data_IF_118226808026
#
_entry.id   IF_118226808026
#
_cell.length_a   1.000
_cell.length_b   1.000
_cell.length_c   1.000
_cell.angle_alpha   90.00
_cell.angle_beta   90.00
_cell.angle_gamma   90.00
#
_symmetry.space_group_name_H-M   'P 1'
#
loop_
_entity.id
_entity.type
_entity.pdbx_description
1 polymer ?
#
# COMPACT_ATOMS: atom_id res chain seq x y z
N UNK A 1 22.25 -6.79 4.36
CA UNK A 1 21.41 -7.12 5.56
C UNK A 1 20.72 -5.45 4.97
N UNK A 2 19.18 -5.57 4.84
CA UNK A 2 18.51 -4.53 4.50
C UNK A 2 18.25 -3.60 6.19
N UNK A 3 19.11 -2.39 5.83
CA UNK A 3 19.26 -1.63 7.27
C UNK A 3 17.96 -1.27 7.88
N UNK A 4 16.44 -1.02 7.11
CA UNK A 4 15.18 -0.07 7.68
C UNK A 4 14.37 -1.15 7.88
N UNK A 5 13.64 -0.93 9.12
CA UNK A 5 12.73 -1.55 9.56
C UNK A 5 10.97 -1.46 8.70
N UNK A 6 10.39 -2.51 8.75
CA UNK A 6 9.25 -2.76 7.74
C UNK A 6 8.97 -1.38 7.83
N UNK A 7 8.37 -0.58 6.90
CA UNK A 7 7.41 0.51 6.89
C UNK A 7 6.18 0.65 7.92
N UNK A 8 5.60 1.53 8.32
CA UNK A 8 4.68 1.69 9.03
C UNK A 8 3.66 1.61 7.75
N UNK A 9 3.86 2.22 6.81
CA UNK A 9 2.72 2.37 5.56
C UNK A 9 3.51 2.09 4.59
N UNK A 10 3.50 1.40 2.98
CA UNK A 10 3.74 1.33 1.65
C UNK A 10 2.22 1.14 0.80
N UNK A 11 2.23 1.92 0.21
CA UNK A 11 0.87 1.41 -0.29
C UNK A 11 1.61 1.42 -2.47
N UNK A 12 0.48 0.63 -3.11
CA UNK A 12 0.49 0.40 -4.59
C UNK A 12 -0.99 1.59 -4.81
N UNK A 13 -0.99 2.20 -5.69
CA UNK A 13 -2.65 3.16 -6.28
C UNK A 13 -2.78 3.45 -7.20
N UNK A 14 -3.94 3.13 -7.72
CA UNK A 14 -4.29 3.46 -8.70
C UNK A 14 -5.09 5.13 -8.96
N UNK A 15 -4.82 5.59 -9.73
CA UNK A 15 -5.40 6.88 -10.38
C UNK A 15 -6.51 6.95 -11.00
N UNK A 16 -7.45 7.81 -11.05
CA UNK A 16 -7.87 8.21 -12.46
C UNK A 16 -8.43 9.34 -12.22
N UNK A 17 -8.41 9.72 -13.76
CA UNK A 17 -8.51 11.25 -13.87
C UNK A 17 -10.16 11.33 -13.54
N UNK A 18 -10.52 12.55 -13.02
CA UNK A 18 -11.95 13.01 -13.13
C UNK A 18 -12.61 13.61 -14.20
N UNK A 19 -11.79 13.98 -14.88
CA UNK A 19 -12.07 14.83 -16.36
C UNK A 19 -12.11 13.63 -17.41
N UNK A 20 -11.72 12.81 -17.23
CA UNK A 20 -11.30 11.52 -18.37
C UNK A 20 -10.94 10.50 -18.14
N UNK A 21 -12.26 9.67 -17.35
CA UNK A 21 -11.83 8.41 -16.59
C UNK A 21 -11.25 7.03 -17.16
N UNK A 22 -11.11 7.12 -18.56
CA UNK A 22 -10.49 6.58 -19.28
C UNK A 22 -8.49 6.29 -18.71
N UNK A 23 -8.53 7.44 -18.38
CA UNK A 23 -7.09 8.14 -18.18
C UNK A 23 -6.74 7.44 -16.86
N UNK A 24 -5.72 6.75 -16.71
CA UNK A 24 -5.41 5.90 -15.40
C UNK A 24 -3.41 5.91 -15.85
N UNK A 25 -3.45 5.80 -13.91
CA UNK A 25 -2.29 5.96 -13.22
C UNK A 25 -1.80 4.74 -12.44
N UNK A 26 -0.64 4.18 -12.30
CA UNK A 26 -0.43 3.42 -11.32
C UNK A 26 1.01 3.92 -10.71
N UNK A 27 1.07 4.10 -9.35
CA UNK A 27 2.19 4.38 -8.94
C UNK A 27 2.00 3.26 -7.32
N UNK A 28 3.32 3.87 -6.54
CA UNK A 28 3.57 3.45 -5.10
C UNK A 28 4.23 4.66 -4.25
N UNK A 29 3.76 4.75 -2.92
CA UNK A 29 3.97 5.95 -1.98
C UNK A 29 3.91 5.31 -0.95
N UNK A 30 4.93 6.03 0.59
CA UNK A 30 4.43 6.21 1.62
C UNK A 30 3.54 6.66 2.26
N UNK A 31 3.09 8.19 1.37
CA UNK A 31 2.05 9.08 2.09
C UNK A 31 1.21 9.10 1.09
N UNK A 32 0.43 8.50 0.82
CA UNK A 32 -0.87 8.64 -0.24
C UNK A 32 -1.57 10.17 -0.60
N UNK A 33 -1.96 10.84 0.68
CA UNK A 33 -2.80 12.05 0.69
C UNK A 33 -1.31 12.68 0.17
N UNK A 34 -0.11 13.16 0.55
CA UNK A 34 0.84 13.98 0.21
C UNK A 34 0.93 13.95 -1.41
N UNK A 35 1.37 12.14 -2.17
CA UNK A 35 1.56 11.94 -3.30
C UNK A 35 0.40 12.34 -3.92
N UNK A 36 -1.20 12.35 -3.95
CA UNK A 36 -2.24 13.07 -4.84
C UNK A 36 -1.99 14.78 -4.78
N UNK A 37 -2.09 15.22 -3.81
CA UNK A 37 -1.52 16.37 -4.20
C UNK A 37 -0.41 17.08 -4.56
N UNK A 38 0.54 15.69 -5.00
CA UNK A 38 1.63 15.97 -6.20
C UNK A 38 1.05 15.55 -6.95
N UNK A 39 0.36 14.67 -8.06
CA UNK A 39 -0.40 14.56 -8.95
C UNK A 39 -1.30 15.78 -9.51
N UNK A 40 -1.93 16.23 -8.60
CA UNK A 40 -2.94 17.42 -8.63
C UNK A 40 -1.73 18.89 -8.82
N UNK A 41 -0.46 18.93 -8.68
CA UNK A 41 -0.46 20.18 -8.63
C UNK A 41 -0.51 21.04 -7.47
N UNK A 42 -0.66 20.62 -6.11
CA UNK A 42 -1.01 21.43 -4.96
C UNK A 42 0.54 21.58 -4.17
N UNK A 43 1.12 20.09 -4.74
CA UNK A 43 2.59 20.54 -3.74
C UNK A 43 3.19 19.81 -5.15
N UNK A 44 4.83 20.10 -4.97
CA UNK A 44 5.90 19.89 -6.26
C UNK A 44 6.23 18.19 -5.90
N UNK A 45 6.72 17.43 -7.09
CA UNK A 45 6.92 16.53 -7.24
C UNK A 45 6.12 15.56 -7.91
N UNK A 46 5.18 16.02 -8.44
CA UNK A 46 4.18 15.15 -9.38
C UNK A 46 4.91 14.48 -10.95
N UNK A 47 4.42 13.31 -11.28
CA UNK A 47 4.85 12.57 -11.62
C UNK A 47 4.68 13.36 -13.63
N UNK A 48 5.55 12.87 -14.66
CA UNK A 48 4.97 13.73 -16.00
C UNK A 48 4.36 13.39 -16.34
N UNK A 49 3.45 12.17 -16.37
CA UNK A 49 2.36 12.02 -16.89
C UNK A 49 1.26 12.23 -16.53
N UNK A 50 0.95 12.85 -15.21
CA UNK A 50 0.08 13.30 -14.35
C UNK A 50 -0.04 15.05 -14.16
N UNK A 51 1.30 15.52 -15.02
CA UNK A 51 1.08 16.67 -14.91
C UNK A 51 0.86 17.58 -16.34
N UNK A 52 -0.14 16.62 -16.92
CA UNK A 52 -1.65 17.48 -17.83
C UNK A 52 -2.65 18.18 -16.99
N UNK A 53 -2.56 19.66 -17.05
CA UNK A 53 -3.78 20.02 -16.32
C UNK A 53 -4.74 19.86 -17.03
N UNK A 54 -5.20 19.37 -17.85
CA UNK A 54 -6.74 18.77 -19.00
C UNK A 54 -6.88 17.73 -18.28
N UNK A 55 -5.99 16.87 -17.60
CA UNK A 55 -6.38 15.18 -17.14
C UNK A 55 -6.43 15.68 -15.80
N UNK A 56 -6.15 16.69 -15.19
CA UNK A 56 -6.36 16.91 -13.18
C UNK A 56 -7.99 17.81 -13.07
N UNK A 57 -8.32 17.23 -12.25
CA UNK A 57 -7.81 16.54 -10.96
C UNK A 57 -7.88 14.77 -11.07
N UNK A 58 -7.18 14.83 -10.54
CA UNK A 58 -7.01 12.84 -10.31
C UNK A 58 -7.76 12.80 -8.88
N UNK A 59 -8.14 11.58 -9.17
CA UNK A 59 -8.78 10.73 -7.69
C UNK A 59 -7.93 9.43 -7.66
N UNK A 60 -7.56 8.90 -6.24
CA UNK A 60 -7.16 7.66 -5.79
C UNK A 60 -8.34 6.77 -5.61
N UNK A 61 -8.64 5.67 -6.82
CA UNK A 61 -9.76 5.09 -6.88
C UNK A 61 -9.48 3.63 -6.23
N UNK A 62 -8.45 3.24 -5.60
CA UNK A 62 -7.92 2.56 -4.76
C UNK A 62 -6.47 1.99 -4.74
N UNK A 63 -6.33 1.16 -3.31
CA UNK A 63 -5.30 1.53 -2.84
C UNK A 63 -4.55 -0.10 -2.19
N UNK A 64 -3.47 -0.84 -2.44
CA UNK A 64 -2.99 -1.92 -1.83
C UNK A 64 -2.13 -1.50 -0.68
N UNK A 65 -2.38 -2.11 0.24
CA UNK A 65 -1.43 -1.91 1.79
C UNK A 65 -0.74 -2.70 1.88
N UNK A 66 -0.03 -2.94 3.12
CA UNK A 66 0.80 -3.73 3.65
C UNK A 66 2.22 -4.05 3.30
N UNK A 67 2.71 -3.43 2.46
CA UNK A 67 3.60 -3.70 1.98
C UNK A 67 5.08 -4.01 2.55
N UNK A 68 5.68 -5.50 3.31
CA UNK A 68 6.98 -5.65 3.93
C UNK A 68 8.19 -4.63 3.66
N UNK A 69 8.30 -4.21 2.71
CA UNK A 69 9.53 -2.94 1.96
C UNK A 69 8.52 -2.37 0.81
N UNK A 70 9.70 -0.90 1.05
CA UNK A 70 9.25 -0.16 -0.82
C UNK A 70 9.54 -1.07 -2.19
N UNK A 71 10.82 -2.10 -1.56
CA UNK A 71 11.20 -2.67 -3.03
C UNK A 71 9.91 -4.16 -3.38
N UNK A 72 9.28 -4.34 -2.26
CA UNK A 72 8.18 -5.76 -2.20
C UNK A 72 7.00 -4.51 -3.20
N UNK A 73 6.36 -3.35 -2.68
CA UNK A 73 5.75 -2.53 -3.31
C UNK A 73 6.05 -1.96 -4.88
N UNK A 74 7.20 -1.79 -4.82
CA UNK A 74 7.63 -1.19 -6.23
C UNK A 74 7.81 -2.57 -7.71
N UNK A 75 8.37 -3.72 -6.97
CA UNK A 75 8.17 -5.07 -7.85
C UNK A 75 6.48 -5.29 -7.94
N UNK A 76 5.31 -4.78 -6.82
CA UNK A 76 4.06 -5.17 -6.98
C UNK A 76 3.89 -4.29 -8.21
N UNK A 77 4.05 -2.57 -7.84
CA UNK A 77 3.60 -1.37 -8.99
C UNK A 77 4.58 -1.83 -10.50
N UNK A 78 5.46 -2.34 -10.42
CA UNK A 78 6.30 -2.39 -11.90
C UNK A 78 5.34 -4.19 -12.28
N UNK A 79 4.99 -4.74 -11.47
CA UNK A 79 4.11 -5.79 -12.52
C UNK A 79 2.54 -5.37 -12.73
N UNK A 80 1.89 -4.67 -12.14
CA UNK A 80 0.46 -4.03 -12.35
C UNK A 80 0.78 -2.65 -13.48
N UNK A 81 1.94 -2.26 -13.76
CA UNK A 81 2.08 -1.60 -14.93
C UNK A 81 2.23 -2.34 -15.74
N UNK A 82 2.86 -3.51 -15.84
CA UNK A 82 3.43 -4.33 -16.84
C UNK A 82 2.83 -5.63 -17.24
N UNK A 83 1.45 -5.78 -17.00
CA UNK A 83 0.71 -7.12 -16.90
C UNK A 83 1.35 -7.88 -17.88
N UNK A 84 1.43 -7.71 -18.84
CA UNK A 84 1.94 -8.73 -20.19
C UNK A 84 3.44 -8.72 -20.18
N UNK A 85 4.28 -8.35 -19.50
CA UNK A 85 5.79 -8.73 -19.48
C UNK A 85 5.86 -9.29 -17.90
N UNK A 86 4.97 -8.69 -16.79
CA UNK A 86 5.00 -9.58 -15.45
C UNK A 86 5.79 -11.18 -15.51
N UNK A 87 6.99 -11.57 -15.27
CA UNK A 87 6.72 -12.84 -14.78
C UNK A 87 6.02 -13.51 -13.57
N UNK A 88 5.51 -12.91 -12.61
CA UNK A 88 4.23 -13.20 -11.61
C UNK A 88 2.66 -13.62 -12.21
N UNK A 89 2.67 -13.66 -13.49
CA UNK A 89 1.44 -13.91 -13.84
C UNK A 89 1.81 -15.06 -15.09
N UNK A 90 1.42 -16.18 -14.79
CA UNK A 90 1.48 -17.06 -16.13
C UNK A 90 1.50 -16.79 -17.22
N UNK A 91 1.78 -16.75 -18.34
CA UNK A 91 1.43 -16.76 -19.53
C UNK A 91 -0.34 -16.90 -20.10
N UNK A 92 -0.74 -17.80 -19.88
CA UNK A 92 -1.74 -18.45 -20.43
C UNK A 92 -2.60 -17.70 -19.41
N UNK A 93 -2.62 -16.97 -18.24
CA UNK A 93 -3.62 -16.53 -17.49
C UNK A 93 -3.42 -15.09 -17.61
N UNK A 94 -2.49 -14.55 -18.75
CA UNK A 94 -2.51 -13.13 -18.90
C UNK A 94 -3.40 -12.17 -20.13
N UNK A 95 -4.53 -11.84 -19.50
CA UNK A 95 -5.77 -10.62 -20.18
C UNK A 95 -5.22 -10.08 -21.01
N UNK A 96 -4.14 -9.39 -20.76
CA UNK A 96 -3.16 -8.30 -22.22
C UNK A 96 -2.61 -9.28 -22.59
N UNK A 97 -2.57 -9.44 -23.89
CA UNK A 97 -1.40 -9.89 -24.92
C UNK A 97 -0.04 -8.68 -25.48
N UNK A 98 0.53 -9.08 -25.01
CA UNK A 98 1.61 -7.90 -26.08
C UNK A 98 1.41 -7.99 -27.56
N UNK A 99 1.01 -6.60 -28.00
CA UNK A 99 0.33 -6.42 -29.36
C UNK A 99 1.66 -5.88 -30.08
N UNK A 100 1.86 -6.56 -31.67
CA UNK A 100 3.15 -6.03 -32.47
C UNK A 100 2.74 -4.84 -33.70
N UNK A 101 2.91 -3.73 -33.14
CA UNK A 101 2.55 -2.80 -34.03
C UNK A 101 3.21 -2.89 -35.33
N UNK A 102 2.60 -3.50 -36.91
CA UNK A 102 3.78 -3.23 -37.72
C UNK A 102 3.41 -1.94 -38.70
N UNK A 103 4.79 -1.02 -38.64
CA UNK A 103 5.07 0.03 -39.81
C UNK A 103 5.39 -0.36 -41.04
N UNK A 104 4.50 -0.07 -41.90
CA UNK A 104 5.07 -0.62 -43.56
C UNK A 104 5.79 1.08 -43.91
N UNK A 105 7.21 0.86 -43.84
CA UNK A 105 7.80 2.16 -44.76
C UNK A 105 7.03 2.61 -46.35
N UNK A 106 6.57 4.26 -46.43
CA UNK A 106 6.38 4.16 -47.61
C UNK A 106 7.18 4.52 -48.81
N UNK A 107 8.21 4.57 -48.70
CA UNK A 107 9.48 4.50 -49.36
C UNK A 107 9.87 3.43 -50.07
N UNK A 108 10.32 2.80 -48.87
CA UNK A 108 10.89 1.35 -49.23
C UNK A 108 9.99 0.14 -49.28
N UNK A 109 8.50 -0.06 -49.11
CA UNK A 109 7.58 -1.21 -48.62
C UNK A 109 8.51 -1.99 -47.62
N UNK A 110 8.80 -1.65 -46.80
CA UNK A 110 9.78 -2.40 -45.66
C UNK A 110 8.95 -2.36 -44.59
N UNK A 111 8.67 -3.44 -43.82
CA UNK A 111 7.74 -3.58 -43.16
C UNK A 111 8.77 -3.43 -41.80
N UNK A 112 7.77 -3.15 -40.73
CA UNK A 112 9.29 -2.72 -39.34
C UNK A 112 7.95 -3.60 -38.46
N UNK A 113 7.90 -4.51 -37.49
CA UNK A 113 7.60 -4.82 -36.51
C UNK A 113 8.28 -4.09 -34.75
N UNK A 114 6.97 -3.58 -34.04
CA UNK A 114 7.63 -2.66 -33.08
C UNK A 114 6.76 -3.30 -32.00
N UNK A 115 6.84 -3.88 -30.80
CA UNK A 115 6.35 -4.05 -29.71
C UNK A 115 5.89 -2.81 -29.26
N UNK A 116 4.19 -2.76 -28.87
CA UNK A 116 3.86 -1.71 -28.20
C UNK A 116 2.60 -1.73 -27.30
N UNK A 117 3.00 -1.06 -26.23
CA UNK A 117 1.98 -1.17 -24.64
C UNK A 117 0.67 -1.41 -25.63
N UNK A 118 -0.24 -2.10 -24.59
CA UNK A 118 -1.27 -2.93 -24.82
C UNK A 118 -2.16 -1.40 -24.01
N UNK A 119 -2.93 -1.07 -24.99
CA UNK A 119 -4.12 0.27 -24.08
C UNK A 119 -4.75 -0.91 -23.42
N UNK A 120 -4.70 -0.70 -21.86
CA UNK A 120 -5.32 -1.38 -20.57
C UNK A 120 -6.64 -0.44 -20.27
N UNK A 121 -7.55 -1.00 -20.23
CA UNK A 121 -9.07 -0.34 -19.36
C UNK A 121 -8.97 -0.48 -18.06
N UNK A 122 -10.21 0.37 -17.36
CA UNK A 122 -9.91 0.11 -15.75
C UNK A 122 -10.22 -1.06 -15.37
N UNK A 123 -11.26 -1.75 -16.45
CA UNK A 123 -11.42 -3.44 -15.79
C UNK A 123 -10.00 -3.99 -16.00
N UNK A 124 -9.83 -4.11 -17.39
CA UNK A 124 -8.55 -4.60 -17.51
C UNK A 124 -7.53 -4.59 -15.97
N UNK A 125 -7.50 -3.00 -15.56
CA UNK A 125 -6.10 -2.69 -14.16
C UNK A 125 -6.68 -3.66 -13.16
N UNK A 126 -8.15 -3.69 -13.06
CA UNK A 126 -8.50 -4.28 -11.95
C UNK A 126 -8.73 -5.52 -11.89
N UNK A 127 -8.41 -6.62 -13.24
CA UNK A 127 -8.62 -7.58 -13.64
C UNK A 127 -7.36 -8.22 -13.26
N UNK A 128 -6.13 -7.43 -13.54
CA UNK A 128 -4.70 -7.62 -13.58
C UNK A 128 -4.23 -7.80 -12.44
N UNK A 129 -5.18 -6.61 -11.15
CA UNK A 129 -4.75 -6.43 -9.89
C UNK A 129 -4.94 -7.89 -8.73
N UNK A 130 -6.32 -8.58 -9.40
CA UNK A 130 -6.63 -9.64 -8.94
C UNK A 130 -5.79 -10.83 -9.35
N UNK A 131 -5.27 -11.05 -10.46
CA UNK A 131 -4.41 -12.05 -10.60
C UNK A 131 -3.01 -11.86 -10.09
N UNK A 132 -2.82 -10.63 -9.69
CA UNK A 132 -1.44 -10.65 -8.76
C UNK A 132 -1.86 -10.40 -7.50
N UNK A 133 -2.51 -10.61 -7.02
CA UNK A 133 -3.42 -10.99 -5.42
C UNK A 133 -2.78 -12.31 -4.94
N UNK A 134 -3.41 -13.48 -6.24
CA UNK A 134 -3.75 -14.61 -6.21
C UNK A 134 -1.96 -15.14 -6.87
N UNK A 135 -0.97 -14.28 -7.14
CA UNK A 135 -0.18 -15.09 -8.07
C UNK A 135 0.59 -15.54 -6.61
N UNK A 136 1.31 -16.78 -7.13
CA UNK A 136 2.33 -17.14 -5.81
C UNK A 136 3.63 -16.29 -5.09
N UNK A 137 4.19 -15.54 -5.47
CA UNK A 137 5.01 -14.52 -5.37
C UNK A 137 4.48 -13.49 -4.33
N UNK A 138 3.16 -13.31 -4.48
CA UNK A 138 2.46 -12.17 -3.67
C UNK A 138 1.58 -12.73 -2.85
N UNK A 139 0.67 -13.72 -2.62
CA UNK A 139 -0.57 -14.46 -1.59
C UNK A 139 0.14 -14.52 -0.92
N UNK A 140 1.14 -14.61 0.03
CA UNK A 140 2.10 -14.69 1.48
C UNK A 140 2.05 -12.99 1.90
N UNK A 141 1.92 -12.35 0.90
CA UNK A 141 2.24 -10.92 1.62
C UNK A 141 0.98 -10.48 2.74
N UNK A 142 1.40 -9.29 3.89
CA UNK A 142 -0.27 -9.25 4.25
C UNK A 142 -0.89 -7.75 3.54
N UNK A 143 -0.95 -7.99 2.33
CA UNK A 143 -1.87 -7.16 1.33
C UNK A 143 -3.12 -6.96 1.85
N UNK A 144 -3.32 -5.44 2.06
CA UNK A 144 -4.88 -5.14 1.81
C UNK A 144 -5.14 -4.44 0.99
N UNK A 145 -6.43 -4.52 -0.13
CA UNK A 145 -7.15 -3.66 -0.55
C UNK A 145 -8.21 -2.74 -0.18
N UNK A 146 -8.32 -1.89 -0.84
CA UNK A 146 -9.47 -0.50 -0.19
C UNK A 146 -9.36 0.34 -1.26
N UNK A 147 -10.63 0.52 -1.49
CA UNK A 147 -11.52 1.28 -2.72
C UNK A 147 -12.40 2.57 -1.81
N UNK A 148 -12.08 3.62 -2.77
CA UNK A 148 -12.84 4.49 -1.95
C UNK A 148 -13.68 5.18 -2.77
N UNK A 149 -14.13 4.32 -4.16
CA UNK A 149 -15.06 4.62 -5.42
C UNK A 149 -15.82 3.64 -5.36
N UNK A 150 -17.01 3.80 -4.90
CA UNK A 150 -18.14 2.64 -5.02
C UNK A 150 -18.15 2.09 -6.37
N UNK A 151 -18.78 2.89 -7.70
CA UNK A 151 -18.56 2.51 -8.96
C UNK A 151 -17.29 1.45 -9.02
N UNK A 152 -15.99 1.84 -8.84
CA UNK A 152 -14.72 0.82 -8.73
C UNK A 152 -15.09 -0.20 -8.28
N UNK A 153 -15.57 0.18 -7.55
CA UNK A 153 -15.50 -1.08 -6.01
C UNK A 153 -16.95 -2.14 -6.56
N UNK A 154 -17.63 -1.93 -6.99
CA UNK A 154 -18.70 -2.56 -7.97
C UNK A 154 -18.16 -3.33 -9.16
N UNK A 155 -17.96 -2.71 -9.91
CA UNK A 155 -16.96 -2.83 -10.70
C UNK A 155 -15.86 -4.40 -10.70
N UNK A 156 -15.07 -4.22 -8.99
CA UNK A 156 -14.28 -4.65 -8.98
C UNK A 156 -14.68 -5.89 -8.33
N UNK A 157 -16.38 -6.16 -7.94
CA UNK A 157 -17.24 -7.03 -7.13
C UNK A 157 -17.36 -8.27 -8.38
N UNK A 158 -18.09 -7.37 -9.63
CA UNK A 158 -18.71 -8.18 -10.60
C UNK A 158 -17.44 -9.02 -11.31
N UNK A 159 -16.39 -8.72 -11.41
CA UNK A 159 -15.16 -9.26 -11.84
C UNK A 159 -15.03 -10.73 -10.39
N UNK A 160 -14.30 -10.33 -9.32
CA UNK A 160 -14.39 -10.98 -8.34
C UNK A 160 -15.38 -12.67 -8.68
N UNK A 161 -17.09 -11.75 -9.05
CA UNK A 161 -18.12 -13.22 -9.11
C UNK A 161 -17.71 -14.05 -10.39
N UNK A 162 -17.13 -13.30 -10.95
CA UNK A 162 -16.56 -13.91 -12.49
C UNK A 162 -15.93 -14.79 -12.82
N UNK A 163 -14.69 -14.70 -11.99
CA UNK A 163 -13.71 -15.05 -12.22
C UNK A 163 -13.57 -16.37 -11.11
N UNK A 164 -13.08 -17.68 -11.70
CA UNK A 164 -12.73 -18.91 -11.18
C UNK A 164 -11.45 -18.62 -10.46
N UNK A 165 -11.18 -18.82 -8.75
CA UNK A 165 -10.21 -18.60 -7.47
C UNK A 165 -10.46 -17.37 -6.75
N UNK A 166 -10.88 -17.75 -5.67
CA UNK A 166 -11.26 -16.51 -4.53
C UNK A 166 -9.81 -16.04 -4.32
N UNK A 167 -10.14 -15.18 -3.55
CA UNK A 167 -8.70 -14.17 -2.67
C UNK A 167 -8.29 -14.75 -1.37
N UNK A 168 -7.35 -15.02 -0.96
CA UNK A 168 -7.04 -15.92 0.30
C UNK A 168 -8.18 -15.29 1.54
N UNK A 169 -8.13 -15.95 2.17
CA UNK A 169 -8.80 -15.15 3.21
C UNK A 169 -8.43 -14.12 4.16
N UNK A 170 -7.01 -13.93 4.22
CA UNK A 170 -5.65 -12.70 4.87
C UNK A 170 -6.22 -11.93 4.18
N UNK A 171 -6.60 -11.35 2.78
CA UNK A 171 -6.62 -10.19 2.29
C UNK A 171 -7.65 -9.40 2.18
N UNK A 172 -7.92 -8.69 3.44
CA UNK A 172 -9.44 -7.42 3.42
C UNK A 172 -9.49 -6.27 1.76
N UNK A 173 -10.36 -6.86 2.02
CA UNK A 173 -11.13 -5.63 0.45
C UNK A 173 -12.11 -5.03 1.48
N UNK A 174 -11.85 -3.47 1.25
CA UNK A 174 -13.07 -2.71 1.92
C UNK A 174 -13.31 -1.62 1.19
N UNK A 175 -14.68 -1.01 1.12
CA UNK A 175 -15.38 0.08 0.53
C UNK A 175 -14.96 1.36 1.88
N UNK A 176 -13.82 2.20 1.50
CA UNK A 176 -13.72 2.87 2.50
C UNK A 176 -14.92 4.29 2.41
N UNK A 177 -16.23 4.02 2.62
CA UNK A 177 -17.44 4.95 2.73
C UNK A 177 -17.63 5.67 3.74
N UNK A 178 -17.78 7.47 3.51
CA UNK A 178 -18.10 7.84 5.00
C UNK A 178 -19.75 7.40 6.01
N UNK A 179 -19.55 7.17 6.89
CA UNK A 179 -20.64 6.99 7.78
C UNK A 179 -21.23 8.55 7.55
N UNK A 180 -22.53 8.46 7.12
CA UNK A 180 -23.33 9.26 7.21
C UNK A 180 -23.52 9.84 8.69
N UNK A 181 -22.67 10.86 8.58
CA UNK A 181 -22.80 12.46 9.98
C UNK A 181 -24.28 12.83 9.32
N UNK A 182 -25.22 12.49 10.47
CA UNK A 182 -26.21 13.24 11.37
C UNK A 182 -26.39 14.92 11.13
N UNK A 183 -25.92 15.61 9.61
CA UNK A 183 -26.22 16.85 9.89
C UNK A 183 -27.34 17.40 9.34
N UNK A 184 -28.79 17.16 10.19
CA UNK A 184 -29.86 18.11 10.32
C UNK A 184 -30.53 17.84 8.52
N UNK A 185 -31.40 17.40 7.82
CA UNK A 185 -32.53 17.25 7.76
C UNK A 185 -33.39 18.60 8.60
N UNK A 186 -33.37 19.47 7.91
CA UNK A 186 -34.37 20.63 8.00
C UNK A 186 -34.05 22.11 7.46
N UNK A 187 -34.38 22.43 6.78
CA UNK A 187 -35.57 23.47 6.60
C UNK A 187 -35.96 23.40 4.67
N UNK A 188 -36.72 23.47 4.52
CA UNK A 188 -37.58 23.30 3.15
C UNK A 188 -37.54 24.87 2.55
N UNK A 189 -37.93 24.58 1.18
CA UNK A 189 -38.68 25.34 -0.20
C UNK A 189 -37.62 26.52 -0.85
N UNK A 190 -36.86 26.13 -2.07
CA UNK A 190 -37.04 26.52 -2.99
C UNK A 190 -36.51 26.08 -4.12
N UNK A 191 -37.52 26.18 -5.36
CA UNK A 191 -36.88 25.20 -6.77
C UNK A 191 -35.65 25.76 -7.12
N UNK A 192 -34.96 24.87 -7.96
CA UNK A 192 -34.43 24.49 -8.96
C UNK A 192 -33.18 23.58 -9.02
N UNK A 193 -33.10 22.62 -9.94
CA UNK A 193 -31.85 22.09 -9.84
C UNK A 193 -30.61 22.37 -10.06
N UNK A 194 -29.74 23.07 -8.81
CA UNK A 194 -28.20 23.24 -9.21
C UNK A 194 -27.15 22.30 -9.11
N UNK A 195 -26.13 22.26 -10.17
CA UNK A 195 -25.71 21.03 -10.18
C UNK A 195 -24.46 21.39 -8.64
N UNK A 196 -24.32 20.12 -8.05
CA UNK A 196 -23.46 19.94 -7.19
C UNK A 196 -22.33 20.29 -7.11
N UNK A 197 -21.64 21.49 -6.61
CA UNK A 197 -20.83 22.09 -6.62
C UNK A 197 -19.41 21.04 -6.96
N UNK A 198 -18.24 20.82 -7.27
CA UNK A 198 -17.17 19.47 -7.04
C UNK A 198 -16.54 19.64 -6.22
N UNK A 199 -16.04 20.83 -5.30
CA UNK A 199 -15.55 20.99 -3.98
C UNK A 199 -15.87 20.34 -2.86
N UNK A 200 -17.34 19.90 -2.86
CA UNK A 200 -18.16 19.17 -1.90
C UNK A 200 -17.52 17.93 -1.37
N UNK A 201 -17.16 17.25 -2.65
CA UNK A 201 -16.54 15.74 -3.23
C UNK A 201 -15.58 15.65 -2.94
N UNK A 202 -14.39 16.70 -3.17
CA UNK A 202 -13.27 16.54 -3.01
C UNK A 202 -12.58 16.72 -1.80
N UNK A 203 -13.56 17.17 -0.83
CA UNK A 203 -12.88 17.01 0.37
C UNK A 203 -13.55 16.11 1.10
N UNK A 204 -14.95 15.33 0.37
CA UNK A 204 -14.90 14.23 1.18
C UNK A 204 -13.68 12.98 1.28
N UNK A 205 -13.37 13.21 0.34
CA UNK A 205 -12.11 12.01 -0.54
C UNK A 205 -11.07 12.25 0.84
N UNK A 206 -10.47 13.38 0.52
CA UNK A 206 -9.41 13.95 1.43
C UNK A 206 -9.14 13.22 2.76
N UNK A 207 -10.84 13.51 3.19
CA UNK A 207 -10.77 12.44 4.78
C UNK A 207 -10.77 11.58 4.48
N UNK A 208 -11.30 10.67 3.49
CA UNK A 208 -10.94 9.22 3.58
C UNK A 208 -9.56 8.55 3.40
N UNK A 209 -9.23 9.41 2.71
CA UNK A 209 -7.37 8.82 2.76
C UNK A 209 -6.69 9.62 3.86
N UNK A 210 -7.21 10.81 4.68
CA UNK A 210 -6.57 11.00 5.59
C UNK A 210 -6.73 10.21 6.70
N UNK A 211 -7.74 9.34 6.91
CA UNK A 211 -8.18 8.00 8.23
C UNK A 211 -7.20 6.99 7.93
N UNK A 212 -6.62 6.73 6.69
CA UNK A 212 -5.66 5.95 6.09
C UNK A 212 -4.30 6.14 7.30
N UNK A 213 -3.97 4.99 8.46
CA UNK A 213 -3.15 5.00 9.60
C UNK A 213 -1.35 5.20 8.43
N UNK A 214 -0.96 6.49 8.33
CA UNK A 214 0.07 6.13 8.02
C UNK A 214 1.42 5.91 8.96
N UNK A 215 1.47 6.06 10.14
CA UNK A 215 2.31 5.98 11.11
C UNK A 215 2.14 4.83 12.23
N UNK A 216 3.36 4.47 13.08
CA UNK A 216 3.24 3.07 13.72
C UNK A 216 2.49 2.89 14.74
N UNK A 217 1.83 4.02 15.12
CA UNK A 217 1.43 4.31 16.78
C UNK A 217 0.55 3.09 16.70
N UNK A 218 -0.32 2.26 16.29
CA UNK A 218 -1.08 0.87 16.64
C UNK A 218 0.26 0.00 17.68
N UNK A 219 1.74 0.35 17.09
CA UNK A 219 2.39 -0.69 17.67
C UNK A 219 3.23 0.18 19.47
N UNK A 220 2.78 1.18 18.94
CA UNK A 220 3.40 1.77 20.73
C UNK A 220 3.38 0.68 21.72
N UNK A 221 2.01 0.34 22.09
CA UNK A 221 1.74 -0.59 23.59
C UNK A 221 2.65 -1.70 22.91
N UNK A 222 2.88 -2.42 22.51
CA UNK A 222 3.87 -3.54 21.76
C UNK A 222 4.45 -3.09 22.12
N UNK A 223 5.57 -2.09 21.35
CA UNK A 223 6.99 -1.34 21.99
C UNK A 223 7.12 -1.60 23.11
N UNK A 224 6.65 -0.73 24.02
CA UNK A 224 6.47 -0.52 25.17
C UNK A 224 6.67 -1.11 26.35
N UNK A 225 5.73 -2.55 26.12
CA UNK A 225 5.99 -3.87 26.42
C UNK A 225 7.54 -4.36 26.07
N UNK A 226 7.89 -4.27 24.89
CA UNK A 226 8.68 -5.51 24.53
C UNK A 226 10.34 -5.28 24.65
N UNK A 227 10.25 -3.18 25.15
CA UNK A 227 11.14 -2.69 25.91
C UNK A 227 11.06 -2.99 27.51
N UNK A 228 10.28 -2.93 27.74
CA UNK A 228 9.86 -3.61 29.39
C UNK A 228 10.33 -4.86 29.42
N UNK A 229 10.32 -6.08 28.73
CA UNK A 229 10.72 -7.33 28.88
C UNK A 229 12.15 -7.64 28.40
N UNK A 230 12.62 -6.89 27.59
CA UNK A 230 14.04 -6.94 27.61
C UNK A 230 14.90 -5.73 28.09
N UNK A 231 14.40 -5.10 28.99
CA UNK A 231 15.39 -4.59 29.82
C UNK A 231 16.34 -5.29 30.73
N UNK A 232 15.71 -6.54 31.17
CA UNK A 232 16.38 -7.57 31.91
C UNK A 232 17.07 -8.35 31.53
N UNK A 233 18.31 -8.07 30.66
CA UNK A 233 19.60 -8.65 29.50
C UNK A 233 19.41 -9.83 30.39
N UNK A 234 18.75 -10.41 31.22
CA UNK A 234 20.02 -12.04 32.21
C UNK A 234 18.64 -12.95 32.38
N UNK A 235 17.14 -12.43 31.97
CA UNK A 235 16.91 -13.83 31.98
C UNK A 235 15.45 -14.22 30.76
N UNK A 236 15.89 -13.62 30.33
CA UNK A 236 14.74 -13.78 29.08
C UNK A 236 14.95 -15.28 28.38
N UNK A 237 14.58 -15.97 28.33
CA UNK A 237 13.93 -17.47 27.76
C UNK A 237 13.08 -17.77 26.75
N UNK A 238 13.30 -18.54 25.67
CA UNK A 238 12.21 -18.69 24.70
C UNK A 238 11.25 -19.73 24.74
N UNK A 239 10.36 -19.25 25.02
CA UNK A 239 8.68 -19.91 25.35
C UNK A 239 8.88 -21.37 24.68
N UNK A 240 9.68 -21.39 23.40
CA UNK A 240 9.80 -22.77 22.86
C UNK A 240 10.84 -23.94 23.33
N UNK A 241 11.92 -23.70 22.54
CA UNK A 241 13.41 -24.06 23.22
C UNK A 241 14.14 -24.59 24.28
N UNK A 242 13.13 -22.95 25.58
CA UNK A 242 13.64 -22.57 26.70
C UNK A 242 15.10 -22.51 26.42
N UNK A 243 16.10 -21.70 25.66
CA UNK A 243 16.97 -21.30 25.01
C UNK A 243 17.21 -20.09 26.06
N UNK A 244 18.43 -18.99 26.32
CA UNK A 244 18.79 -17.61 26.47
C UNK A 244 18.32 -16.97 25.38
N UNK A 245 17.48 -16.24 25.51
CA UNK A 245 17.56 -14.74 24.39
C UNK A 245 18.56 -13.77 24.59
N UNK A 246 19.11 -13.59 23.65
CA UNK A 246 20.13 -12.26 24.07
C UNK A 246 19.87 -11.27 22.89
N UNK A 247 19.46 -9.86 23.25
CA UNK A 247 18.72 -9.00 23.19
C UNK A 247 19.54 -8.64 21.73
N UNK A 248 21.06 -8.45 21.97
CA UNK A 248 22.08 -7.62 21.23
C UNK A 248 21.89 -9.01 19.97
N UNK A 249 21.93 -9.74 19.61
CA UNK A 249 22.34 -11.03 18.20
C UNK A 249 21.35 -11.14 18.56
N UNK A 250 20.10 -11.57 18.75
CA UNK A 250 19.33 -12.38 18.30
C UNK A 250 17.92 -11.95 17.83
N UNK A 251 16.80 -12.10 17.17
CA UNK A 251 15.89 -11.62 16.09
C UNK A 251 14.80 -12.37 17.37
N UNK A 252 14.45 -11.77 18.25
CA UNK A 252 13.51 -11.85 19.61
C UNK A 252 11.58 -11.92 19.03
N UNK A 253 11.20 -12.54 19.42
CA UNK A 253 9.79 -11.78 19.19
C UNK A 253 8.98 -11.87 20.56
N UNK A 254 7.91 -10.96 20.79
CA UNK A 254 7.07 -10.68 21.93
C UNK A 254 5.82 -10.44 21.56
N UNK A 255 5.06 -11.60 22.16
CA UNK A 255 3.34 -11.41 22.18
C UNK A 255 2.94 -10.24 22.22
N UNK A 256 2.31 -10.01 21.64
CA UNK A 256 1.21 -8.43 21.30
C UNK A 256 0.37 -8.26 22.94
N UNK A 257 0.01 -9.67 23.56
CA UNK A 257 -1.26 -9.64 23.78
C UNK A 257 -0.52 -9.12 25.37
N UNK A 258 -1.69 -8.15 26.11
CA UNK A 258 -0.69 -7.13 27.25
C UNK A 258 -0.12 -8.34 28.55
N UNK A 259 -1.53 -9.27 28.56
CA UNK A 259 -1.41 -10.16 29.52
C UNK A 259 -0.23 -11.30 29.83
N UNK A 260 0.37 -11.43 28.50
CA UNK A 260 1.35 -12.52 27.67
C UNK A 260 2.79 -11.59 28.14
N UNK A 261 3.89 -12.82 28.58
CA UNK A 261 5.08 -12.15 28.37
C UNK A 261 6.10 -12.98 27.39
N UNK A 262 5.25 -13.84 26.86
CA UNK A 262 6.29 -14.85 25.66
C UNK A 262 6.88 -14.42 25.11
N UNK A 263 7.86 -14.73 25.02
CA UNK A 263 9.48 -14.09 24.22
C UNK A 263 9.95 -15.56 23.36
N UNK A 264 10.31 -15.15 22.21
CA UNK A 264 10.72 -16.71 21.31
C UNK A 264 11.78 -16.13 20.30
N UNK A 265 12.71 -16.81 19.94
CA UNK A 265 13.42 -16.63 18.60
C UNK A 265 12.60 -16.62 17.76
N UNK A 266 12.66 -15.68 16.33
CA UNK A 266 12.43 -15.62 15.48
C UNK A 266 11.96 -17.07 14.61
N UNK A 267 13.20 -18.05 14.43
CA UNK A 267 13.28 -19.49 13.89
C UNK A 267 12.73 -20.58 14.57
N UNK A 268 11.87 -20.40 16.24
CA UNK A 268 11.41 -21.10 17.07
C UNK A 268 9.72 -20.51 16.19
N UNK A 269 9.71 -19.54 16.48
CA UNK A 269 8.28 -19.42 16.28
C UNK A 269 7.61 -19.30 14.67
N UNK A 270 8.65 -19.22 14.28
CA UNK A 270 8.19 -19.32 12.77
C UNK A 270 7.65 -20.65 12.54
N UNK A 271 8.74 -21.95 12.90
CA UNK A 271 8.41 -23.39 12.92
C UNK A 271 7.30 -23.58 13.66
N UNK A 272 7.00 -23.45 14.63
CA UNK A 272 6.01 -23.23 15.24
C UNK A 272 4.40 -22.88 14.39
N UNK A 273 4.57 -21.76 13.74
CA UNK A 273 3.13 -21.14 12.73
C UNK A 273 3.32 -22.14 11.80
N UNK A 274 4.40 -22.80 11.32
CA UNK A 274 4.33 -23.34 9.87
C UNK A 274 4.18 -24.44 10.47
N UNK A 275 4.65 -25.44 11.35
CA UNK A 275 3.63 -26.97 12.46
C UNK A 275 2.07 -27.42 11.74
N UNK A 276 1.66 -26.01 11.58
CA UNK A 276 -0.23 -26.24 11.51
C UNK A 276 -0.35 -26.08 10.16
N UNK A 277 0.77 -25.41 9.43
CA UNK A 277 0.02 -25.63 7.61
C UNK A 277 0.83 -27.03 7.40
N UNK A 278 -0.05 -26.74 5.90
CA UNK A 278 -0.27 -28.58 5.61
C UNK A 278 0.98 -28.70 4.26
N UNK A 279 1.35 -27.90 3.90
CA UNK A 279 2.56 -27.39 3.24
C UNK A 279 4.22 -27.25 3.29
N UNK A 280 5.01 -28.28 3.54
CA UNK A 280 6.30 -28.54 4.08
C UNK A 280 7.33 -27.41 3.42
N UNK A 281 7.37 -26.37 2.08
CA UNK A 281 7.91 -25.61 1.40
C UNK A 281 7.38 -24.49 2.04
N UNK A 282 6.36 -24.13 2.65
CA UNK A 282 6.19 -22.70 3.02
C UNK A 282 7.57 -22.41 3.97
N UNK A 283 7.85 -20.78 3.96
CA UNK A 283 8.79 -20.42 4.64
C UNK A 283 8.42 -19.42 5.24
N UNK A 284 7.25 -18.81 5.10
CA UNK A 284 6.87 -17.66 5.84
C UNK A 284 5.54 -17.41 6.65
N UNK A 285 5.08 -17.79 7.73
CA UNK A 285 4.12 -17.84 8.44
C UNK A 285 3.04 -16.89 8.08
N UNK A 286 2.15 -16.61 7.55
CA UNK A 286 1.09 -15.67 7.99
C UNK A 286 0.38 -15.48 9.47
N UNK A 287 -0.14 -16.32 10.18
CA UNK A 287 -0.36 -16.49 11.44
C UNK A 287 -0.55 -17.66 12.29
N UNK A 288 -0.56 -17.64 13.74
CA UNK A 288 -0.56 -18.69 14.90
C UNK A 288 -0.96 -18.41 15.74
N UNK A 289 -1.04 -19.29 16.87
CA UNK A 289 -1.24 -19.34 18.48
C UNK A 289 -0.29 -19.01 18.34
N UNK A 290 -0.15 -18.23 20.31
CA UNK A 290 1.39 -18.05 21.05
C UNK A 290 1.08 -19.32 21.67
N UNK A 291 2.11 -19.76 21.71
CA UNK A 291 2.88 -21.08 22.77
C UNK A 291 2.47 -21.02 24.11
N UNK A 292 2.12 -19.75 24.22
CA UNK A 292 2.03 -19.48 26.07
C UNK A 292 0.41 -19.34 26.71
N UNK A 293 -0.08 -17.82 25.81
CA UNK A 293 -1.63 -17.88 25.86
C UNK A 293 -2.80 -18.20 24.87
N UNK A 294 -2.21 -18.71 23.92
CA UNK A 294 -2.82 -19.28 22.94
C UNK A 294 -3.67 -18.21 22.38
N UNK A 295 -3.13 -17.20 22.14
CA UNK A 295 -4.12 -16.26 21.48
C UNK A 295 -3.71 -16.16 19.83
N UNK A 296 -4.44 -15.95 19.10
CA UNK A 296 -3.90 -15.76 17.29
C UNK A 296 -3.55 -14.15 17.66
N UNK A 297 -2.28 -15.14 16.63
CA UNK A 297 -0.95 -13.83 16.45
C UNK A 297 -1.02 -13.72 15.07
N UNK A 298 -0.70 -12.42 14.43
CA UNK A 298 -0.56 -11.86 12.53
C UNK A 298 1.31 -12.07 13.40
N UNK A 299 1.83 -12.89 11.87
CA UNK A 299 3.45 -12.60 11.75
C UNK A 299 3.70 -11.47 11.62
N UNK A 300 3.24 -10.33 10.70
CA UNK A 300 3.78 -9.21 10.13
C UNK A 300 3.40 -8.61 11.23
N UNK A 301 3.05 -8.68 12.52
CA UNK A 301 2.80 -7.64 13.16
C UNK A 301 3.97 -7.71 14.30
N UNK A 302 4.10 -8.97 14.55
CA UNK A 302 5.16 -9.55 15.67
C UNK A 302 6.77 -8.78 14.80
N UNK A 303 6.89 -9.28 13.34
CA UNK A 303 8.24 -9.00 12.73
C UNK A 303 8.13 -7.54 12.36
N UNK A 304 6.96 -6.46 12.69
CA UNK A 304 7.35 -5.32 12.22
C UNK A 304 7.44 -4.39 13.21
N UNK A 305 6.81 -5.36 14.58
CA UNK A 305 7.75 -4.39 15.76
C UNK A 305 9.09 -4.60 16.05
N UNK A 306 9.67 -5.85 15.93
CA UNK A 306 10.78 -6.65 16.34
C UNK A 306 11.69 -5.40 15.08
N UNK A 307 11.41 -5.52 14.10
CA UNK A 307 12.49 -4.88 13.16
C UNK A 307 12.65 -3.19 13.40
N UNK A 308 11.49 -2.67 13.65
CA UNK A 308 11.55 -1.29 14.59
C UNK A 308 12.21 -0.70 15.28
N UNK A 309 12.00 -1.88 16.14
CA UNK A 309 12.96 -1.64 17.64
C UNK A 309 14.57 -2.53 17.60
N UNK A 310 14.59 -3.29 16.78
CA UNK A 310 16.00 -3.36 16.17
C UNK A 310 17.05 -2.40 15.58
N UNK A 311 16.03 -1.87 13.97
CA UNK A 311 16.76 -1.24 13.62
C UNK A 311 16.49 -0.02 13.31
N UNK A 312 15.34 0.61 13.43
CA UNK A 312 15.48 1.99 14.59
C UNK A 312 14.67 2.30 15.15
N UNK A 313 15.83 2.42 16.16
CA UNK A 313 15.51 2.68 17.98
C UNK A 313 15.27 3.60 18.65
N UNK A 314 15.75 4.88 17.67
CA UNK A 314 15.23 6.35 18.04
C UNK A 314 13.77 6.25 16.74
N UNK A 315 13.55 5.92 16.32
CA UNK A 315 11.82 6.14 15.41
C UNK A 315 10.86 5.29 16.85
N UNK A 316 11.20 4.14 17.27
CA UNK A 316 10.48 3.62 18.21
C UNK A 316 10.21 4.26 19.87
N UNK A 317 11.37 4.69 20.30
CA UNK A 317 11.59 5.48 21.25
C UNK A 317 10.45 7.05 20.74
N UNK A 318 10.39 7.47 19.65
CA UNK A 318 9.18 8.72 19.09
C UNK A 318 7.71 7.97 19.43
N UNK A 319 7.98 7.09 18.80
CA UNK A 319 6.61 6.57 18.88
C UNK A 319 5.85 6.26 19.81
N UNK A 320 6.33 5.93 21.13
CA UNK A 320 6.17 5.40 22.30
C UNK A 320 6.13 6.81 23.18
N UNK A 321 6.87 7.31 22.96
CA UNK A 321 6.58 9.38 23.58
C UNK A 321 5.28 10.08 22.86
N UNK A 322 5.03 9.72 21.77
CA UNK A 322 3.63 10.30 20.81
C UNK A 322 3.09 9.86 21.43
N UNK A 323 2.43 8.39 21.73
CA UNK A 323 1.48 8.00 22.56
C UNK A 323 1.24 8.10 23.48
N UNK A 324 2.04 8.02 24.58
CA UNK A 324 2.13 8.29 26.28
C UNK A 324 1.36 10.07 25.67
N UNK A 325 2.26 11.08 25.24
CA UNK A 325 1.44 12.35 25.30
C UNK A 325 -0.13 12.42 24.96
N UNK A 326 -0.30 11.65 23.82
CA UNK A 326 -1.80 11.36 23.33
C UNK A 326 -2.57 10.88 24.39
N UNK A 327 -2.01 9.81 25.33
CA UNK A 327 -3.09 9.11 26.41
C UNK A 327 -3.19 10.18 27.27
N UNK A 328 -1.97 11.43 27.73
CA UNK A 328 -1.81 12.21 28.67
C UNK A 328 -3.11 13.21 27.97
N UNK A 329 -2.84 13.91 26.90
CA UNK A 329 -4.08 14.67 26.26
C UNK A 329 -5.51 14.33 26.69
N UNK A 330 -5.61 13.03 26.30
CA UNK A 330 -7.12 12.20 26.22
C UNK A 330 -7.82 12.27 28.10
N UNK A 331 -6.76 12.15 28.76
CA UNK A 331 -7.05 11.99 30.44
C UNK A 331 -7.43 13.68 30.48
N UNK A 332 -6.87 14.21 29.94
CA UNK A 332 -6.67 15.99 30.70
C UNK A 332 -8.19 16.48 29.94
N UNK A 333 -8.33 16.17 28.56
CA UNK A 333 -10.02 16.26 27.85
C UNK A 333 -10.99 15.39 28.61
N UNK A 334 -10.81 14.65 28.69
CA UNK A 334 -11.91 13.30 29.74
C UNK A 334 -12.25 14.08 31.04
N UNK A 335 -11.27 14.29 31.54
CA UNK A 335 -11.89 15.31 33.10
C UNK A 335 -12.27 16.99 32.84
N UNK A 336 -11.84 17.84 31.58
CA UNK A 336 -12.58 18.71 31.20
C UNK A 336 -14.17 18.21 30.89
N UNK A 337 -14.62 17.32 30.44
CA UNK A 337 -15.82 17.08 29.90
C UNK A 337 -16.93 16.52 30.68
N UNK A 338 -15.52 16.19 32.48
CA UNK A 338 -16.84 15.53 33.34
C UNK A 338 -17.23 16.69 34.37
N UNK A 339 -16.56 18.05 34.24
CA UNK A 339 -17.16 18.94 35.22
C UNK A 339 -17.91 19.87 34.44
N UNK A 340 -18.62 19.76 33.42
CA UNK A 340 -19.84 20.25 32.78
C UNK A 340 -21.34 20.02 33.69
N UNK A 341 -21.43 19.23 34.46
CA UNK A 341 -22.86 18.53 35.51
C UNK A 341 -22.65 18.93 36.81
N UNK A 342 -22.53 20.06 37.01
CA UNK A 342 -23.06 20.52 38.57
C UNK A 342 -22.45 22.13 38.93
N UNK A 343 -23.87 22.94 38.84
CA UNK A 343 -23.82 24.34 39.24
C UNK A 343 -23.47 24.36 40.79
N UNK A 344 -22.62 25.31 41.04
CA UNK A 344 -22.65 26.04 41.91
C UNK A 344 -22.79 25.89 43.72
N UNK A 345 -21.72 26.39 44.37
CA UNK A 345 -21.65 27.66 45.70
C UNK A 345 -20.38 26.98 46.56
N UNK A 346 -19.96 28.11 46.78
CA UNK A 346 -19.29 28.34 47.87
C UNK A 346 -17.46 29.05 48.14
N UNK A 347 -17.30 30.54 48.01
CA UNK A 347 -16.82 31.36 48.85
C UNK A 347 -15.48 30.75 49.76
N UNK A 348 -14.28 31.61 49.53
CA UNK A 348 -13.43 32.10 50.31
C UNK A 348 -12.20 31.19 51.10
N UNK A 349 -10.97 31.53 51.00
CA UNK A 349 -10.08 32.64 51.23
C UNK A 349 -9.27 32.23 51.78
N UNK A 350 -7.93 33.54 51.39
CA UNK A 350 -6.42 33.64 51.72
C UNK A 350 -5.80 32.44 51.53
N UNK A 351 -4.12 32.44 51.18
CA UNK A 351 -3.31 33.64 51.88
C UNK A 351 -1.91 33.35 50.77
N UNK A 352 -1.11 34.85 50.29
CA UNK A 352 -0.19 35.02 50.00
C UNK A 352 0.80 34.55 50.25
N UNK A 353 2.04 34.16 49.83
CA UNK A 353 3.40 34.11 50.35
C UNK A 353 4.13 34.79 49.14
N UNK A 354 4.68 35.56 48.92
CA UNK A 354 5.99 35.91 47.95
C UNK A 354 7.22 35.47 48.43
N UNK A 355 8.20 34.97 47.19
CA UNK A 355 9.74 35.16 47.18
C UNK A 355 9.82 35.45 45.82
N UNK A 356 10.27 36.66 45.17
CA UNK A 356 10.67 36.87 44.56
C UNK A 356 12.06 36.52 44.42
N UNK A 357 12.84 36.39 44.05
CA UNK A 357 14.42 35.76 43.26
C UNK A 357 14.23 36.20 41.74
N UNK A 358 15.45 37.20 41.40
CA UNK A 358 15.44 38.22 40.27
C UNK A 358 17.01 37.51 39.59
N UNK A 359 17.63 37.93 38.09
CA UNK A 359 18.48 37.78 37.41
C UNK A 359 18.62 37.06 36.36
N UNK A 360 18.92 37.32 35.20
CA UNK A 360 19.18 38.58 34.57
C UNK A 360 19.25 38.16 33.55
N UNK A 361 19.19 39.60 32.65
CA UNK A 361 18.68 39.67 30.92
C UNK A 361 20.44 39.29 30.33
N UNK A 362 19.63 38.55 28.91
CA UNK A 362 20.32 39.02 27.94
C UNK A 362 19.66 38.44 26.91
N UNK A 363 19.93 39.47 25.79
CA UNK A 363 18.99 39.40 24.76
C UNK A 363 20.05 39.31 23.59
N UNK A 364 19.71 38.36 22.34
CA UNK A 364 20.63 38.79 21.74
C UNK A 364 19.93 38.64 20.26
N UNK A 365 19.52 39.16 19.21
CA UNK A 365 18.94 39.15 18.05
C UNK A 365 19.60 37.96 17.20
N UNK A 366 18.72 36.93 16.94
CA UNK A 366 18.96 36.68 14.89
C UNK A 366 20.63 36.50 14.51
N UNK A 367 21.09 35.70 13.43
CA UNK A 367 19.55 35.28 12.14
C UNK A 367 19.38 33.71 12.03
N UNK A 368 18.12 32.97 11.63
CA UNK A 368 17.81 32.20 10.15
C UNK A 368 19.17 31.87 9.50
N UNK A 369 19.50 30.78 9.16
CA UNK A 369 20.33 30.02 8.14
C UNK A 369 19.76 28.89 7.60
N UNK A 370 19.51 28.89 6.61
CA UNK A 370 19.14 27.95 5.73
C UNK A 370 19.86 26.87 5.27
N UNK A 371 19.55 25.89 5.18
CA UNK A 371 20.34 24.93 5.05
C UNK A 371 19.42 24.36 3.42
N UNK A 372 20.17 25.42 2.22
CA UNK A 372 19.56 24.72 1.32
C UNK A 372 20.46 23.54 0.84
N UNK A 373 20.22 22.52 0.26
CA UNK A 373 20.42 21.32 -0.45
C UNK A 373 20.69 21.38 -1.81
N UNK A 374 21.03 22.78 -2.91
CA UNK A 374 21.52 22.47 -3.83
C UNK A 374 21.82 20.97 -4.49
N UNK A 375 21.22 20.09 -4.86
CA UNK A 375 21.37 19.45 -6.14
C UNK A 375 21.15 19.77 -7.42
N UNK A 376 22.28 20.07 -7.81
CA UNK A 376 22.47 20.71 -9.53
C UNK A 376 21.71 19.86 -10.54
N UNK A 377 20.49 19.83 -10.73
CA UNK A 377 19.84 19.34 -11.76
C UNK A 377 20.50 19.93 -13.04
N UNK A 378 21.70 19.29 -13.73
CA UNK A 378 21.69 19.58 -15.10
C UNK A 378 20.35 19.67 -15.83
N UNK A 379 20.01 20.61 -16.97
CA UNK A 379 19.36 19.99 -17.75
C UNK A 379 19.53 19.51 -18.89
N UNK A 380 19.05 17.97 -19.27
CA UNK A 380 19.51 17.35 -20.67
C UNK A 380 17.87 18.11 -21.28
N UNK A 381 18.00 18.59 -22.43
CA UNK A 381 17.22 18.80 -23.27
C UNK A 381 16.97 17.50 -24.25
N UNK A 382 15.49 16.81 -23.78
CA UNK A 382 15.41 15.65 -24.91
C UNK A 382 13.95 16.11 -25.36
N UNK A 383 14.30 16.90 -26.67
CA UNK A 383 13.44 16.57 -27.60
C UNK A 383 13.29 16.14 -28.39
N UNK A 384 12.33 14.82 -28.96
CA UNK A 384 12.29 14.38 -30.21
C UNK A 384 12.54 12.76 -29.82
N UNK A 385 12.32 12.16 -30.43
CA UNK A 385 11.74 10.72 -30.70
C UNK A 385 12.63 9.49 -30.53
N UNK A 386 12.75 8.28 -30.37
CA UNK A 386 13.31 6.96 -30.28
C UNK A 386 14.63 6.85 -29.52
N UNK A 387 15.43 6.00 -28.81
CA UNK A 387 14.84 4.48 -29.15
C UNK A 387 15.33 3.96 -27.74
N UNK A 388 14.71 2.77 -27.12
CA UNK A 388 15.41 2.03 -26.38
C UNK A 388 15.65 0.82 -26.61
N UNK A 389 17.20 0.38 -27.34
CA UNK A 389 17.82 -0.85 -27.74
C UNK A 389 17.50 -2.48 -26.48
N UNK A 390 16.49 -2.90 -26.84
CA UNK A 390 16.81 -4.18 -25.91
C UNK A 390 17.78 -4.83 -26.52
N UNK A 391 18.86 -5.34 -25.53
CA UNK A 391 20.47 -6.49 -25.63
C UNK A 391 19.22 -7.52 -25.37
N UNK A 392 19.24 -8.28 -26.97
CA UNK A 392 18.99 -9.61 -26.81
C UNK A 392 20.32 -10.65 -27.13
N UNK A 393 20.52 -10.95 -26.38
CA UNK A 393 21.66 -12.57 -26.47
C UNK A 393 21.63 -13.20 -27.57
N UNK A 394 21.89 -13.47 -28.60
CA UNK A 394 22.28 -14.36 -30.13
C UNK A 394 23.35 -15.52 -29.31
N UNK A 395 22.69 -16.72 -28.75
CA UNK A 395 23.96 -17.70 -28.80
C UNK A 395 23.29 -19.13 -29.85
N UNK A 396 23.85 -18.79 -31.26
CA UNK A 396 24.08 -19.79 -32.34
C UNK A 396 23.82 -21.44 -31.96
N UNK A 397 23.16 -21.35 -33.10
CA UNK A 397 22.95 -22.65 -33.59
C UNK A 397 24.52 -23.89 -33.75
N UNK A 398 24.49 -25.01 -33.33
CA UNK A 398 25.94 -25.65 -33.97
C UNK A 398 24.90 -26.88 -33.97
N UNK A 399 24.63 -27.59 -35.03
CA UNK A 399 23.95 -28.98 -35.77
C UNK A 399 24.95 -30.23 -35.44
N UNK A 400 23.93 -30.70 -34.25
CA UNK A 400 24.89 -32.41 -34.82
C UNK A 400 23.56 -33.45 -35.11
N UNK A 401 23.50 -34.02 -35.79
CA UNK A 401 22.46 -34.78 -36.35
C UNK A 401 22.50 -36.05 -35.35
N UNK A 402 21.54 -36.60 -35.01
CA UNK A 402 21.05 -37.98 -34.20
C UNK A 402 19.59 -38.51 -34.35
N UNK A 403 18.89 -38.92 -35.23
CA UNK A 403 17.85 -40.18 -35.07
C UNK A 403 17.85 -41.28 -33.88
N UNK A 404 17.01 -41.58 -33.52
CA UNK A 404 15.80 -42.37 -34.21
C UNK A 404 14.86 -42.20 -32.79
N UNK A 405 13.47 -42.47 -33.82
CA UNK A 405 12.39 -43.35 -32.92
C UNK A 405 11.19 -43.24 -32.21
N UNK A 406 10.03 -42.97 -32.43
CA UNK A 406 8.72 -43.30 -31.74
C UNK A 406 8.57 -44.38 -30.88
N UNK A 407 7.19 -44.42 -30.68
CA UNK A 407 5.87 -45.10 -30.70
C UNK A 407 4.69 -44.36 -30.06
N UNK A 408 3.79 -44.18 -30.29
CA UNK A 408 2.65 -44.80 -30.22
C UNK A 408 1.31 -43.53 -29.52
N UNK A 409 0.61 -43.23 -30.17
CA UNK A 409 -0.68 -42.98 -30.07
C UNK A 409 -1.27 -43.49 -28.34
N UNK A 410 -2.09 -42.33 -27.90
CA UNK A 410 -3.48 -42.87 -27.29
C UNK A 410 -4.27 -41.47 -27.25
N UNK A 411 -5.27 -41.89 -27.19
CA UNK A 411 -6.14 -40.99 -27.60
C UNK A 411 -7.12 -40.95 -26.52
N UNK A 412 -7.56 -39.43 -25.76
CA UNK A 412 -8.78 -39.03 -25.13
C UNK A 412 -9.17 -37.85 -25.38
N UNK A 413 -10.62 -37.76 -25.94
CA UNK A 413 -11.88 -36.76 -26.02
C UNK A 413 -11.20 -35.71 -24.79
N UNK A 414 -11.24 -34.23 -25.33
CA UNK A 414 -12.21 -33.34 -26.19
C UNK A 414 -13.35 -32.90 -24.82
N UNK A 415 -13.01 -31.62 -24.63
CA UNK A 415 -14.29 -30.74 -24.27
C UNK A 415 -13.54 -29.22 -25.52
N UNK A 416 -14.80 -29.01 -25.85
CA UNK A 416 -14.65 -27.97 -26.86
C UNK A 416 -14.83 -26.47 -25.96
N UNK A 417 -14.16 -25.68 -25.80
CA UNK A 417 -14.38 -24.11 -25.67
C UNK A 417 -14.70 -23.44 -26.78
N UNK A 418 -15.98 -22.78 -26.89
CA UNK A 418 -16.60 -21.66 -27.54
C UNK A 418 -15.19 -20.74 -28.04
N UNK A 419 -15.48 -20.17 -29.03
CA UNK A 419 -14.57 -18.98 -29.15
C UNK A 419 -15.64 -17.84 -28.60
N UNK A 420 -14.92 -16.81 -27.58
CA UNK A 420 -16.03 -15.98 -27.07
C UNK A 420 -15.88 -14.41 -28.13
N UNK A 421 -16.72 -14.68 -29.07
CA UNK A 421 -16.84 -13.25 -30.85
C UNK A 421 -17.46 -12.09 -29.32
N UNK A 422 -16.68 -11.44 -29.40
CA UNK A 422 -17.10 -9.88 -28.82
C UNK A 422 -17.61 -9.19 -29.94
N UNK A 423 -19.05 -9.10 -30.46
CA UNK A 423 -19.45 -7.54 -30.92
C UNK A 423 -18.92 -6.49 -30.55
N UNK A 424 -18.12 -5.80 -31.45
CA UNK A 424 -17.92 -4.89 -31.60
C UNK A 424 -18.68 -3.40 -31.70
N UNK A 425 -19.26 -2.13 -30.99
CA UNK A 425 -20.29 -1.58 -30.58
C UNK A 425 -19.96 -0.36 -31.64
N UNK A 426 -20.56 -0.85 -33.04
CA UNK A 426 -20.32 0.63 -33.62
C UNK A 426 -20.74 1.87 -33.60
N UNK A 427 -19.80 2.88 -33.31
CA UNK A 427 -20.20 4.50 -32.51
C UNK A 427 -19.22 5.11 -33.88
N UNK A 428 -18.98 5.21 -35.00
CA UNK A 428 -18.66 5.43 -36.07
C UNK A 428 -20.39 6.44 -36.54
N UNK A 429 -20.18 7.41 -36.18
CA UNK A 429 -21.47 8.44 -36.96
C UNK A 429 -21.51 9.88 -36.03
N UNK A 430 -21.20 10.92 -35.51
CA UNK A 430 -21.24 12.15 -35.58
C UNK A 430 -20.56 13.22 -36.23
N UNK A 431 -21.66 13.08 -37.52
CA UNK A 431 -21.13 14.57 -38.41
C UNK A 431 -20.85 15.68 -37.75
N UNK A 432 -19.89 16.57 -38.28
CA UNK A 432 -19.76 17.68 -38.21
C UNK A 432 -20.75 18.75 -38.89
N UNK A 433 -21.64 19.39 -38.68
CA UNK A 433 -22.33 20.32 -38.99
C UNK A 433 -21.37 22.11 -38.65
N UNK A 434 -21.20 22.59 -40.04
CA UNK A 434 -20.70 23.38 -40.46
C UNK A 434 -20.43 24.94 -39.11
#
# INVERSE_FOLDING_TARGET
MESKPIPAFYCCYLLRSTVRPSSLYIGSTPNPVRRLNQHNGVAKGGAARTSRNTLRPWEMVCIVTGFPSNIAALQFEWAWQNPHLTRHIPTEERINAPQTRVRVSPKTGKTRRRPTRPQVSLTDRLANLHLLLRAQTFCRWPLNLRFFCEDVFNLWNRWSDRVDGELREGIKVSLETQAPSRESEETQQSSRPARKKPVAIERCFQKQLESVQVDYDPLAGHLDKSLNVLKNDGEAHCALCRGKLRASNDFILICPKDHCRASSHLSCLSSHFLSTEDDPDTVLPISGTCPSCKAQLQWIDLVKEATLRMRSPKEAEKVIKRSKKKEAQSKTGAVANAATESSALGVLSDLETDVSDSGGLSENDAPNQGFDLEDEWVPRNDSEDDDNKSIASEASSRSQSIMPQSPSKSRVRGNSKLPIVIEDSDWDDAETLD
#
